data_IF_580035578078
#
_entry.id   IF_580035578078
#
_cell.length_a   1.000
_cell.length_b   1.000
_cell.length_c   1.000
_cell.angle_alpha   90.00
_cell.angle_beta   90.00
_cell.angle_gamma   90.00
#
_symmetry.space_group_name_H-M   'P 1'
#
loop_
_entity.id
_entity.type
_entity.pdbx_description
1 polymer ?
#
# COMPACT_ATOMS: atom_id res chain seq x y z
N UNK A 1 1.91 -1.35 -33.68
CA UNK A 1 0.49 -1.67 -32.25
C UNK A 1 1.70 -2.98 -31.07
N UNK A 2 1.15 -2.07 -29.90
CA UNK A 2 1.80 -3.24 -28.96
C UNK A 2 1.05 -4.19 -28.88
N UNK A 3 1.76 -4.97 -29.48
CA UNK A 3 0.06 -6.65 -29.32
C UNK A 3 0.56 -7.42 -28.05
N UNK A 4 -0.42 -8.08 -27.74
CA UNK A 4 0.08 -9.17 -26.41
C UNK A 4 -1.31 -8.86 -25.34
N UNK A 5 -0.92 -9.91 -24.73
CA UNK A 5 -2.79 -9.96 -23.75
C UNK A 5 -2.14 -9.09 -22.61
N UNK A 6 -3.28 -7.86 -22.53
CA UNK A 6 -3.07 -6.93 -21.38
C UNK A 6 -3.11 -7.17 -19.97
N UNK A 7 -1.71 -6.96 -19.14
CA UNK A 7 -2.08 -7.16 -17.96
C UNK A 7 -2.01 -5.60 -17.45
N UNK A 8 -2.81 -5.16 -16.65
CA UNK A 8 -2.50 -4.16 -15.60
C UNK A 8 -1.97 -4.61 -14.05
N UNK A 9 -0.82 -3.51 -13.88
CA UNK A 9 -0.01 -4.06 -12.53
C UNK A 9 -0.46 -3.00 -11.82
N UNK A 10 -0.76 -3.55 -10.76
CA UNK A 10 -1.39 -2.32 -9.50
C UNK A 10 -0.31 -2.46 -8.10
N UNK A 11 0.82 -1.49 -8.06
CA UNK A 11 1.63 -0.94 -7.54
C UNK A 11 1.39 -0.58 -5.42
N UNK A 12 2.08 -1.61 -4.77
CA UNK A 12 2.00 -1.63 -3.59
C UNK A 12 2.41 -0.19 -2.78
N UNK A 13 2.53 -0.16 -1.79
CA UNK A 13 2.45 1.51 -0.43
C UNK A 13 1.67 1.34 0.33
N UNK A 14 0.46 2.00 -0.30
CA UNK A 14 0.26 2.62 -1.13
C UNK A 14 0.69 4.11 -1.13
N UNK A 15 1.57 4.35 -2.77
CA UNK A 15 2.12 5.59 -3.08
C UNK A 15 3.69 5.01 -3.56
N UNK A 16 4.22 3.66 -3.50
CA UNK A 16 5.62 3.38 -3.64
C UNK A 16 6.18 3.22 -5.15
N UNK A 17 4.99 3.59 -6.01
CA UNK A 17 5.51 4.00 -7.52
C UNK A 17 5.01 2.42 -7.86
N UNK A 18 5.47 2.67 -9.34
CA UNK A 18 5.64 1.24 -10.28
C UNK A 18 7.60 0.99 -10.44
N UNK A 19 7.50 -0.02 -10.77
CA UNK A 19 9.23 -0.21 -11.10
C UNK A 19 8.98 -1.35 -11.86
N UNK A 20 9.88 -0.95 -13.24
CA UNK A 20 10.25 -1.92 -14.10
C UNK A 20 10.47 -3.27 -13.69
N UNK A 21 11.25 -3.64 -12.42
CA UNK A 21 11.24 -5.13 -12.36
C UNK A 21 9.73 -5.70 -12.05
N UNK A 22 8.38 -5.64 -11.94
CA UNK A 22 7.06 -5.82 -11.91
C UNK A 22 7.56 -6.70 -13.10
N UNK A 23 8.11 -6.56 -14.53
CA UNK A 23 8.07 -6.92 -15.75
C UNK A 23 8.46 -8.28 -16.11
N UNK A 24 8.97 -8.89 -14.97
CA UNK A 24 9.74 -10.52 -14.56
C UNK A 24 9.46 -11.41 -13.72
N UNK A 25 7.60 -10.61 -14.11
CA UNK A 25 6.70 -11.69 -13.52
C UNK A 25 5.98 -12.06 -14.66
N UNK A 26 5.92 -12.26 -16.09
CA UNK A 26 5.33 -11.82 -17.07
C UNK A 26 6.32 -12.04 -18.24
N UNK A 27 6.11 -13.18 -19.26
CA UNK A 27 6.72 -13.10 -20.67
C UNK A 27 6.04 -12.05 -21.41
N UNK A 28 7.04 -11.19 -21.69
CA UNK A 28 6.59 -10.12 -22.59
C UNK A 28 6.44 -10.30 -24.08
N UNK A 29 6.91 -11.51 -24.74
CA UNK A 29 6.60 -12.08 -25.88
C UNK A 29 5.21 -11.89 -25.76
N UNK A 30 4.48 -12.73 -25.13
CA UNK A 30 3.28 -13.03 -24.93
C UNK A 30 2.16 -11.79 -24.00
N UNK A 31 2.41 -11.40 -22.99
CA UNK A 31 1.65 -10.19 -22.18
C UNK A 31 2.39 -9.40 -22.31
N UNK A 32 1.46 -7.70 -22.73
CA UNK A 32 1.43 -6.44 -22.57
C UNK A 32 1.37 -6.22 -21.07
N UNK A 33 2.58 -5.57 -20.56
CA UNK A 33 2.41 -5.11 -19.05
C UNK A 33 2.53 -3.57 -19.08
N UNK A 34 1.54 -2.97 -18.35
CA UNK A 34 1.15 -1.79 -18.44
C UNK A 34 1.26 -1.29 -16.74
N UNK A 35 2.71 -0.59 -16.96
CA UNK A 35 3.11 -0.29 -15.25
C UNK A 35 2.71 1.52 -15.42
N UNK A 36 2.00 1.75 -14.17
CA UNK A 36 1.37 3.30 -14.02
C UNK A 36 1.42 3.40 -12.94
N UNK A 37 1.85 4.91 -12.38
CA UNK A 37 2.14 5.53 -10.89
C UNK A 37 0.24 5.78 -10.62
N UNK A 38 0.14 5.40 -9.31
CA UNK A 38 -1.03 6.04 -8.76
C UNK A 38 -0.79 7.47 -8.82
N UNK A 39 -2.20 8.37 -8.27
CA UNK A 39 -1.91 9.47 -7.52
C UNK A 39 -1.56 9.57 -6.68
N UNK A 40 -0.52 10.95 -7.07
CA UNK A 40 0.29 11.82 -6.02
C UNK A 40 1.60 10.83 -5.63
N UNK A 41 2.09 9.94 -6.50
CA UNK A 41 3.83 9.30 -6.72
C UNK A 41 4.20 8.49 -7.91
N UNK A 42 5.58 8.45 -8.00
CA UNK A 42 6.30 8.30 -9.07
C UNK A 42 6.37 9.65 -10.00
N UNK A 43 6.00 9.31 -11.19
CA UNK A 43 5.41 10.24 -12.27
C UNK A 43 4.50 11.53 -12.25
N UNK A 44 3.77 10.83 -11.32
CA UNK A 44 1.99 11.20 -11.49
C UNK A 44 2.11 12.20 -10.24
N UNK A 45 1.68 13.36 -11.19
CA UNK A 45 1.45 15.14 -10.60
C UNK A 45 0.07 15.49 -10.37
N UNK A 46 -0.05 15.87 -9.35
CA UNK A 46 0.78 16.46 -8.36
C UNK A 46 1.73 15.71 -7.30
N UNK A 47 2.96 16.03 -6.87
CA UNK A 47 3.52 14.80 -5.59
C UNK A 47 3.52 15.01 -3.89
N UNK A 48 3.03 13.80 -3.69
CA UNK A 48 2.61 14.04 -2.14
C UNK A 48 4.10 14.38 -1.33
N UNK A 49 5.33 14.18 -2.23
CA UNK A 49 7.07 14.71 -1.39
C UNK A 49 6.67 16.69 -0.96
N UNK A 50 5.60 17.03 -2.07
CA UNK A 50 5.55 18.60 -1.83
C UNK A 50 5.46 19.15 -0.98
N UNK A 51 5.49 20.21 -0.01
CA UNK A 51 5.52 20.78 1.24
C UNK A 51 4.55 20.55 1.78
N UNK A 52 3.56 21.09 0.75
CA UNK A 52 1.55 20.91 0.78
C UNK A 52 1.10 20.02 0.11
N UNK A 53 1.17 18.57 0.13
CA UNK A 53 0.78 17.70 -0.24
C UNK A 53 -0.71 17.83 -0.61
N UNK A 54 -1.87 18.73 0.10
CA UNK A 54 -2.81 18.95 -0.28
C UNK A 54 -3.78 18.70 -1.56
N UNK A 55 -3.22 18.73 -2.59
CA UNK A 55 -3.40 18.99 -4.06
C UNK A 55 -3.09 17.54 -4.51
N UNK A 56 -1.93 16.63 -3.91
CA UNK A 56 -1.60 15.49 -3.97
C UNK A 56 -3.09 14.11 -3.40
N UNK A 57 -3.38 14.18 -2.13
CA UNK A 57 -3.90 13.89 -1.58
C UNK A 57 -6.03 14.27 -1.66
N UNK A 58 -6.09 15.65 -2.77
CA UNK A 58 -7.32 15.97 -2.98
C UNK A 58 -7.67 14.69 -4.09
N UNK A 59 -9.15 14.43 -3.95
CA UNK A 59 -10.03 13.21 -5.15
C UNK A 59 -8.56 12.09 -4.93
N UNK A 60 -7.62 11.51 -4.15
CA UNK A 60 -7.39 10.41 -4.03
C UNK A 60 -7.57 9.78 -3.49
N UNK A 61 -8.51 9.11 -3.44
CA UNK A 61 -9.25 7.64 -3.08
C UNK A 61 -9.33 6.65 -4.03
N UNK A 62 -9.60 5.68 -2.89
CA UNK A 62 -9.58 4.35 -3.86
C UNK A 62 -10.99 4.01 -4.90
N UNK A 63 -11.97 4.99 -5.00
CA UNK A 63 -12.53 5.40 -6.17
C UNK A 63 -12.05 6.28 -7.14
N UNK A 64 -11.83 7.09 -7.28
CA UNK A 64 -10.69 7.54 -8.38
C UNK A 64 -9.50 6.67 -8.51
N UNK A 65 -9.07 5.46 -8.10
CA UNK A 65 -7.61 4.96 -8.68
C UNK A 65 -8.64 4.29 -9.44
N UNK A 66 -9.84 3.53 -8.86
CA UNK A 66 -10.95 2.88 -9.92
C UNK A 66 -11.17 3.43 -11.18
N UNK A 67 -11.11 4.61 -11.35
CA UNK A 67 -11.73 5.56 -12.50
C UNK A 67 -10.52 5.58 -13.06
N UNK A 68 -9.32 5.87 -12.49
CA UNK A 68 -7.95 5.64 -13.21
C UNK A 68 -7.57 4.88 -14.06
N UNK A 69 -8.02 3.45 -13.09
CA UNK A 69 -7.79 2.47 -14.17
C UNK A 69 -8.56 2.39 -15.58
N UNK A 70 -9.88 2.39 -14.95
CA UNK A 70 -10.62 2.56 -16.44
C UNK A 70 -10.16 3.14 -16.88
N UNK A 71 -10.49 4.39 -16.69
CA UNK A 71 -9.46 5.81 -17.95
C UNK A 71 -7.95 5.50 -18.61
N UNK A 72 -7.50 4.79 -18.06
CA UNK A 72 -5.84 4.32 -18.58
C UNK A 72 -6.45 2.82 -19.41
N UNK A 73 -7.58 1.86 -19.22
CA UNK A 73 -8.34 1.04 -20.21
C UNK A 73 -8.63 1.48 -21.87
N UNK A 74 -9.35 2.83 -21.69
CA UNK A 74 -10.17 2.89 -22.48
C UNK A 74 -8.90 3.66 -23.66
N UNK A 75 -7.88 4.44 -22.95
CA UNK A 75 -6.87 4.96 -23.35
C UNK A 75 -5.80 4.25 -24.23
N UNK A 76 -5.48 2.71 -23.62
CA UNK A 76 -4.57 2.04 -24.03
C UNK A 76 -5.09 0.99 -25.32
N UNK A 77 -6.73 1.19 -25.48
CA UNK A 77 -7.67 0.43 -25.95
C UNK A 77 -8.04 -0.63 -26.15
N UNK A 78 -7.90 -0.92 -24.37
CA UNK A 78 -7.97 -2.31 -23.47
C UNK A 78 -9.96 -2.62 -23.96
N UNK A 79 -10.60 -3.46 -25.33
CA UNK A 79 -11.70 -3.43 -25.42
C UNK A 79 -12.25 -5.03 -24.57
N UNK A 80 -11.43 -5.76 -24.79
CA UNK A 80 -11.87 -7.42 -24.16
C UNK A 80 -11.73 -7.06 -22.42
N UNK A 81 -11.27 -8.08 -21.85
CA UNK A 81 -10.88 -8.61 -20.47
C UNK A 81 -8.92 -8.57 -20.46
N UNK A 82 -8.82 -7.94 -19.64
CA UNK A 82 -7.42 -7.94 -18.55
C UNK A 82 -6.99 -8.34 -17.98
N UNK A 83 -5.63 -8.90 -17.46
CA UNK A 83 -5.23 -9.65 -16.03
C UNK A 83 -5.03 -8.39 -15.62
N UNK A 84 -5.10 -8.43 -14.22
CA UNK A 84 -4.94 -7.75 -13.29
C UNK A 84 -3.94 -8.17 -12.02
N UNK A 85 -2.99 -7.51 -11.86
CA UNK A 85 -1.75 -7.88 -10.98
C UNK A 85 -1.90 -7.00 -9.73
N UNK A 86 -1.27 -7.55 -8.50
CA UNK A 86 -1.56 -6.21 -7.44
C UNK A 86 -0.74 -7.34 -6.50
N UNK A 87 0.37 -6.12 -5.56
CA UNK A 87 0.81 -6.68 -4.73
C UNK A 87 0.47 -5.64 -3.19
N UNK A 88 0.98 -6.39 -2.03
CA UNK A 88 1.00 -5.83 -1.21
C UNK A 88 -1.10 -4.56 -1.08
N UNK A 89 -1.02 -3.64 -0.97
CA UNK A 89 -1.74 -2.30 -1.20
C UNK A 89 -2.22 -2.87 -2.97
N UNK A 90 -1.37 -3.05 -3.44
CA UNK A 90 -2.17 -3.21 -4.41
C UNK A 90 -3.08 -4.49 -5.45
N UNK A 91 -2.76 -5.11 -4.12
CA UNK A 91 -4.18 -6.40 -3.80
C UNK A 91 -5.03 -6.09 -3.36
N UNK A 92 -5.41 -5.09 -2.63
CA UNK A 92 -6.23 -4.39 -2.76
C UNK A 92 -6.87 -3.66 -3.43
N UNK A 93 -6.06 -2.86 -4.08
CA UNK A 93 -7.02 -1.93 -5.33
C UNK A 93 -7.59 -3.15 -6.26
N UNK A 94 -6.81 -4.07 -6.45
CA UNK A 94 -6.88 -5.18 -7.40
C UNK A 94 -8.24 -5.57 -6.88
N UNK A 95 -8.62 -6.10 -6.23
CA UNK A 95 -9.73 -6.54 -5.36
C UNK A 95 -10.95 -5.96 -5.54
N UNK A 96 -10.31 -4.41 -5.34
CA UNK A 96 -11.53 -3.11 -5.24
C UNK A 96 -11.87 -3.10 -6.79
N UNK A 97 -10.80 -3.28 -7.73
CA UNK A 97 -11.21 -2.81 -9.14
C UNK A 97 -12.33 -3.93 -9.93
N UNK A 98 -11.98 -5.38 -9.68
CA UNK A 98 -11.95 -6.20 -9.87
C UNK A 98 -13.67 -6.30 -9.39
N UNK A 99 -13.92 -5.89 -8.39
CA UNK A 99 -15.53 -6.15 -7.75
C UNK A 99 -16.07 -5.04 -8.18
N UNK A 100 -15.71 -3.82 -8.05
CA UNK A 100 -16.59 -3.15 -9.23
C UNK A 100 -16.63 -3.16 -11.02
N UNK A 101 -15.89 -3.68 -11.38
CA UNK A 101 -15.45 -4.35 -13.31
C UNK A 101 -15.56 -5.30 -13.28
N UNK A 102 -16.63 -6.49 -12.76
CA UNK A 102 -15.64 -7.92 -12.66
C UNK A 102 -15.96 -8.40 -13.89
N UNK A 103 -16.75 -7.32 -15.58
CA UNK A 103 -17.10 -7.84 -16.79
C UNK A 103 -15.68 -7.80 -17.41
N UNK A 104 -14.80 -6.93 -16.98
CA UNK A 104 -13.41 -6.65 -17.29
C UNK A 104 -12.01 -6.81 -17.05
N UNK A 105 -12.34 -7.79 -16.16
CA UNK A 105 -11.26 -8.80 -15.52
C UNK A 105 -11.39 -10.19 -16.38
N UNK A 106 -10.04 -10.55 -16.78
CA UNK A 106 -9.89 -11.94 -17.28
C UNK A 106 -9.40 -12.93 -15.61
N UNK A 107 -8.15 -12.34 -15.61
CA UNK A 107 -7.46 -13.01 -14.21
C UNK A 107 -6.91 -12.40 -13.04
N UNK A 108 -6.96 -12.00 -12.39
CA UNK A 108 -6.77 -11.92 -10.99
C UNK A 108 -5.66 -12.50 -10.24
N UNK A 109 -4.47 -11.90 -10.11
CA UNK A 109 -3.16 -11.91 -9.58
C UNK A 109 -2.48 -11.44 -8.04
N UNK A 110 -2.92 -12.20 -7.11
CA UNK A 110 -2.75 -11.39 -6.12
C UNK A 110 -1.54 -12.03 -5.16
N UNK A 111 -0.68 -10.89 -4.57
CA UNK A 111 0.75 -11.35 -4.07
C UNK A 111 0.79 -10.37 -2.96
N UNK A 112 0.76 -11.33 -1.50
CA UNK A 112 0.71 -10.57 0.23
C UNK A 112 -0.50 -9.90 -0.02
N UNK A 113 -1.69 -10.53 -0.09
CA UNK A 113 -3.50 -10.34 -0.06
C UNK A 113 -3.20 -8.88 1.29
N UNK A 114 -3.76 -7.88 0.97
CA UNK A 114 -3.78 -7.04 2.09
C UNK A 114 -5.16 -6.70 2.07
N UNK A 115 -6.35 -6.49 3.06
CA UNK A 115 -7.69 -6.66 2.72
C UNK A 115 -7.89 -5.01 3.58
N UNK A 116 -6.84 -4.55 3.82
CA UNK A 116 -6.90 -3.13 4.49
C UNK A 116 -8.04 -2.61 5.65
N UNK A 117 -8.40 -4.30 6.40
CA UNK A 117 -9.43 -3.57 7.71
C UNK A 117 -8.11 -3.22 8.47
N UNK A 118 -9.36 -2.75 9.69
CA UNK A 118 -8.71 -2.13 11.01
C UNK A 118 -8.01 -3.25 11.30
N UNK A 119 -8.40 -4.99 11.24
CA UNK A 119 -7.32 -5.37 12.07
C UNK A 119 -6.11 -5.47 11.28
N UNK A 120 -6.14 -5.93 10.28
CA UNK A 120 -5.20 -5.73 9.55
C UNK A 120 -4.09 -4.43 9.43
N UNK A 121 -4.13 -3.77 9.53
CA UNK A 121 -3.91 -1.81 9.70
C UNK A 121 -3.12 -2.54 11.31
N UNK A 122 -4.14 -2.40 11.98
CA UNK A 122 -3.32 -2.71 14.04
C UNK A 122 -2.46 -3.55 13.65
N UNK A 123 -2.52 -5.09 13.35
CA UNK A 123 -1.77 -5.64 13.20
C UNK A 123 -0.28 -5.58 12.63
N UNK A 124 -0.20 -4.75 11.83
CA UNK A 124 1.34 -4.09 10.60
C UNK A 124 1.37 -2.51 11.57
N UNK A 125 0.81 -1.51 12.08
CA UNK A 125 1.37 -0.55 12.51
C UNK A 125 1.06 -0.21 14.08
N UNK A 126 0.18 -1.21 14.70
CA UNK A 126 -0.41 -0.72 15.84
C UNK A 126 0.66 -1.44 16.90
N UNK A 127 1.24 -2.55 16.45
CA UNK A 127 1.92 -3.36 17.73
C UNK A 127 1.84 -3.78 18.75
N UNK A 128 2.74 -3.39 20.19
CA UNK A 128 1.87 -3.49 21.42
C UNK A 128 1.73 -2.26 22.04
N UNK A 129 0.26 -1.99 21.48
CA UNK A 129 -0.23 -0.83 22.26
C UNK A 129 -0.58 -0.92 23.73
N UNK A 130 -0.39 -2.15 24.09
CA UNK A 130 -0.09 -2.20 25.83
C UNK A 130 0.88 -1.77 26.57
N UNK A 131 2.02 -1.97 25.61
CA UNK A 131 3.39 -1.13 25.90
C UNK A 131 3.13 0.64 26.36
N UNK A 132 2.19 1.16 25.53
CA UNK A 132 1.87 3.13 25.64
C UNK A 132 0.81 3.06 25.93
N UNK A 133 -0.45 2.01 25.66
CA UNK A 133 -1.95 2.07 27.09
C UNK A 133 -1.67 2.13 28.20
N UNK A 134 -2.35 3.39 28.91
CA UNK A 134 -2.57 3.78 30.51
C UNK A 134 -3.49 2.45 30.99
N UNK A 135 -3.67 1.26 30.28
CA UNK A 135 -4.44 0.21 30.93
C UNK A 135 -3.35 -0.66 31.19
N UNK A 136 -2.80 -1.35 32.43
CA UNK A 136 -1.89 -2.23 32.55
C UNK A 136 -2.52 -3.48 32.55
N UNK A 137 -3.52 -3.62 32.36
CA UNK A 137 -4.44 -4.92 32.14
C UNK A 137 -4.24 -5.21 30.55
N UNK A 138 -4.25 -4.53 29.75
CA UNK A 138 -4.38 -4.32 27.94
C UNK A 138 -3.52 -5.34 27.93
N UNK A 139 -3.46 -6.92 27.19
CA UNK A 139 -3.42 -8.14 26.55
C UNK A 139 -2.48 -7.59 25.33
N UNK A 140 -1.06 -8.15 25.26
CA UNK A 140 0.01 -7.79 24.09
C UNK A 140 -1.50 -7.84 22.85
N UNK A 141 -1.20 -7.20 22.22
CA UNK A 141 -2.24 -7.46 20.91
C UNK A 141 -1.11 -8.32 19.44
N UNK A 142 -1.13 -9.75 19.04
CA UNK A 142 0.09 -9.87 18.23
C UNK A 142 0.02 -9.03 16.86
N UNK A 143 1.38 -8.79 16.59
CA UNK A 143 1.72 -8.11 15.50
C UNK A 143 2.79 -8.09 14.61
N UNK A 144 3.46 -7.76 13.88
CA UNK A 144 4.61 -7.71 12.90
C UNK A 144 5.67 -7.12 13.79
N UNK A 145 5.67 -5.99 14.66
CA UNK A 145 6.65 -5.94 15.98
C UNK A 145 7.19 -6.96 16.59
N UNK A 146 7.03 -8.03 16.80
CA UNK A 146 6.95 -9.33 17.00
C UNK A 146 8.38 -10.20 16.33
N UNK A 147 8.35 -9.65 15.42
CA UNK A 147 9.28 -10.67 14.50
C UNK A 147 10.13 -9.42 14.34
N UNK A 148 10.53 -8.49 14.55
CA UNK A 148 11.02 -6.91 14.16
C UNK A 148 11.43 -6.02 14.82
N UNK A 149 11.63 -6.08 16.34
CA UNK A 149 11.73 -5.81 17.39
C UNK A 149 12.50 -4.46 17.55
N UNK A 150 13.59 -4.42 16.86
CA UNK A 150 14.68 -2.98 16.06
C UNK A 150 14.35 -1.88 15.44
N UNK A 151 13.61 -2.60 14.44
CA UNK A 151 12.93 -2.04 13.43
C UNK A 151 11.60 -1.27 13.76
N UNK A 152 11.38 -1.84 14.88
CA UNK A 152 9.96 -1.14 15.40
C UNK A 152 10.19 -0.16 16.59
N UNK A 153 11.13 -0.09 17.51
CA UNK A 153 11.49 0.73 18.39
C UNK A 153 12.01 1.89 17.59
N UNK A 154 12.83 2.18 16.69
CA UNK A 154 12.80 2.59 15.76
C UNK A 154 12.01 3.61 14.91
N UNK A 155 10.61 3.40 13.87
CA UNK A 155 9.50 3.56 13.78
C UNK A 155 8.60 3.95 14.84
N UNK A 156 8.37 3.71 16.16
CA UNK A 156 7.77 4.17 17.23
C UNK A 156 8.31 5.12 17.71
N UNK A 157 9.94 5.70 17.50
CA UNK A 157 10.82 6.74 18.08
C UNK A 157 10.74 7.82 17.16
N UNK A 158 10.06 7.74 16.25
CA UNK A 158 9.92 8.96 15.63
C UNK A 158 8.33 9.58 15.75
N UNK A 159 7.57 8.82 16.47
CA UNK A 159 6.32 9.42 16.86
C UNK A 159 6.16 10.09 18.84
N UNK A 160 5.41 11.11 18.91
CA UNK A 160 5.97 11.48 19.89
C UNK A 160 4.92 10.67 21.26
N UNK A 161 5.59 10.71 22.30
CA UNK A 161 5.28 9.70 23.33
C UNK A 161 3.70 10.00 23.47
N UNK A 162 2.93 10.80 23.67
CA UNK A 162 1.68 11.35 23.58
C UNK A 162 0.60 10.91 22.62
N UNK A 163 1.13 10.46 21.38
CA UNK A 163 0.69 9.97 20.10
C UNK A 163 0.42 8.66 19.71
N UNK A 164 1.86 7.45 20.74
CA UNK A 164 1.90 6.44 20.36
C UNK A 164 0.69 5.46 20.95
N UNK A 165 -0.22 5.50 21.44
CA UNK A 165 -1.68 4.79 21.91
C UNK A 165 -2.22 4.56 20.69
N UNK A 166 -2.37 5.59 19.24
CA UNK A 166 -2.71 5.16 18.23
C UNK A 166 -1.46 5.84 16.64
N UNK A 167 -0.89 5.09 16.63
CA UNK A 167 0.33 4.88 15.92
C UNK A 167 -0.24 5.32 14.58
N UNK A 168 -1.31 5.06 13.49
CA UNK A 168 -1.67 5.58 12.35
C UNK A 168 -2.22 7.15 12.87
N UNK A 169 -2.89 7.18 13.62
CA UNK A 169 -3.51 8.62 14.40
C UNK A 169 -1.89 9.84 14.46
N UNK A 170 -1.40 9.03 15.21
CA UNK A 170 0.12 9.74 15.35
C UNK A 170 0.87 10.30 14.12
N UNK A 171 0.56 9.44 13.31
CA UNK A 171 1.50 9.83 11.94
C UNK A 171 0.71 10.75 11.08
N UNK A 172 -0.38 10.67 11.47
CA UNK A 172 -1.11 11.39 10.55
C UNK A 172 -1.51 13.21 11.07
N UNK A 173 -1.35 12.78 12.44
CA UNK A 173 -1.12 14.36 12.55
C UNK A 173 0.29 15.18 12.51
N UNK A 174 1.33 14.08 12.27
CA UNK A 174 2.41 14.41 11.89
C UNK A 174 2.66 15.31 10.73
N UNK A 175 2.09 14.68 9.53
CA UNK A 175 1.77 14.45 8.49
C UNK A 175 0.47 15.53 7.88
N UNK A 176 -0.48 15.82 8.71
CA UNK A 176 -1.33 16.69 8.31
C UNK A 176 -0.76 18.46 7.90
N UNK A 177 0.36 18.92 8.24
CA UNK A 177 0.52 20.38 8.65
C UNK A 177 2.03 20.29 7.54
N UNK A 178 1.69 21.17 6.79
CA UNK A 178 2.84 21.51 6.41
C UNK A 178 3.95 22.39 7.02
N UNK A 179 5.30 21.94 6.95
CA UNK A 179 6.22 22.12 7.40
C UNK A 179 6.61 23.75 7.48
N UNK A 180 7.04 24.81 8.23
CA UNK A 180 7.07 25.94 8.48
C UNK A 180 8.68 26.66 8.26
N UNK A 181 9.39 25.51 8.53
CA UNK A 181 11.21 25.64 8.76
C UNK A 181 11.65 24.64 8.05
N UNK A 182 12.94 24.96 8.11
CA UNK A 182 14.13 23.12 7.55
C UNK A 182 14.02 22.37 8.68
N UNK A 183 13.96 23.04 9.88
CA UNK A 183 13.86 22.14 11.00
C UNK A 183 12.32 20.87 11.43
N UNK A 184 11.32 22.00 10.68
CA UNK A 184 10.07 20.91 10.61
C UNK A 184 10.26 19.81 9.78
N UNK A 185 10.74 20.30 8.56
CA UNK A 185 10.91 19.69 7.38
C UNK A 185 11.84 18.40 7.38
N UNK A 186 12.95 18.85 8.55
CA UNK A 186 13.94 17.81 9.05
C UNK A 186 12.73 16.14 9.19
N UNK A 187 11.97 17.00 10.72
CA UNK A 187 11.36 16.43 11.38
C UNK A 187 10.12 15.20 10.80
N UNK A 188 9.63 16.10 9.17
CA UNK A 188 8.81 15.37 9.20
C UNK A 188 9.31 14.08 8.28
N UNK A 189 10.67 14.56 7.55
CA UNK A 189 11.13 13.79 6.55
C UNK A 189 11.91 12.37 7.60
N UNK A 190 11.99 12.53 8.65
CA UNK A 190 12.96 11.95 9.65
C UNK A 190 11.43 10.79 9.58
N UNK A 191 9.99 11.49 10.51
CA UNK A 191 9.16 10.52 10.68
C UNK A 191 8.98 9.54 9.16
N UNK A 192 8.60 10.24 7.76
CA UNK A 192 8.39 9.67 6.88
C UNK A 192 9.19 8.39 6.72
N UNK A 193 10.45 8.81 6.40
CA UNK A 193 11.66 7.79 6.58
C UNK A 193 12.24 6.50 7.30
N UNK A 194 11.29 6.45 8.83
CA UNK A 194 11.45 5.81 10.07
C UNK A 194 9.91 4.85 9.45
N UNK A 195 8.72 5.46 9.00
CA UNK A 195 7.78 4.61 8.54
C UNK A 195 8.00 3.64 6.94
N UNK A 196 8.51 4.27 6.10
CA UNK A 196 9.30 3.34 5.33
C UNK A 196 10.20 2.13 5.78
N UNK A 197 10.97 2.52 6.24
CA UNK A 197 12.11 2.08 6.89
C UNK A 197 11.13 0.85 7.83
N UNK A 198 10.22 0.96 8.60
CA UNK A 198 9.45 -0.17 9.08
C UNK A 198 8.97 -0.97 7.93
N UNK A 199 8.09 -0.27 6.95
CA UNK A 199 7.06 -1.25 6.30
C UNK A 199 8.13 -1.71 5.29
N UNK A 200 9.48 -1.74 4.95
CA UNK A 200 10.26 -2.22 4.45
C UNK A 200 11.14 -3.39 5.34
N UNK A 201 11.54 -3.07 6.18
CA UNK A 201 11.12 -4.39 7.30
C UNK A 201 10.35 -5.44 7.55
N UNK A 202 9.08 -4.96 8.00
CA UNK A 202 7.81 -5.61 7.61
C UNK A 202 7.76 -6.93 6.94
N UNK A 203 7.75 -5.99 5.78
CA UNK A 203 7.65 -6.85 4.35
C UNK A 203 8.44 -7.91 3.71
N UNK A 204 9.60 -7.90 4.35
CA UNK A 204 10.75 -9.10 3.74
C UNK A 204 11.21 -10.54 4.96
N UNK A 205 11.26 -11.21 4.72
CA UNK A 205 11.45 -12.56 5.42
C UNK A 205 13.08 -12.37 5.85
N UNK A 206 14.02 -12.20 5.01
CA UNK A 206 15.44 -11.58 4.91
C UNK A 206 15.58 -10.18 5.12
N UNK A 207 15.52 -10.03 6.21
CA UNK A 207 15.77 -8.19 6.52
C UNK A 207 17.60 -8.08 6.73
N UNK A 208 18.27 -7.89 5.77
CA UNK A 208 19.43 -6.70 6.27
C UNK A 208 19.55 -5.29 6.33
N UNK A 209 19.33 -5.28 7.67
CA UNK A 209 19.54 -4.10 8.81
C UNK A 209 20.43 -3.17 7.68
N UNK A 210 21.57 -3.10 7.03
CA UNK A 210 22.07 -2.60 6.36
C UNK A 210 21.96 -2.58 4.92
N UNK A 211 20.96 -3.05 4.23
CA UNK A 211 20.98 -3.32 2.40
C UNK A 211 19.87 -2.05 2.13
N UNK A 212 19.20 -1.39 2.81
CA UNK A 212 18.76 -0.15 2.79
C UNK A 212 18.95 1.40 2.83
N UNK A 213 19.87 1.80 1.71
CA UNK A 213 20.51 3.17 1.59
C UNK A 213 18.79 3.50 2.36
N UNK A 214 19.42 5.11 2.95
CA UNK A 214 18.64 5.90 3.45
C UNK A 214 17.57 6.40 2.35
N UNK A 215 16.03 5.93 2.42
CA UNK A 215 15.31 6.19 1.09
C UNK A 215 15.19 7.76 1.33
N UNK A 216 15.28 8.18 -0.53
CA UNK A 216 15.48 9.69 -0.64
C UNK A 216 14.29 10.70 -0.03
N UNK A 217 14.34 11.28 0.41
CA UNK A 217 13.56 12.33 1.67
C UNK A 217 12.13 12.17 0.99
N UNK A 218 12.12 12.30 -0.27
CA UNK A 218 11.13 12.64 -1.47
C UNK A 218 10.47 11.43 -1.68
N UNK A 219 11.09 10.33 -1.89
CA UNK A 219 10.31 9.06 -1.91
C UNK A 219 9.19 8.48 -0.50
N UNK A 220 10.54 8.76 0.18
CA UNK A 220 9.80 8.74 1.95
C UNK A 220 8.52 9.14 2.25
N UNK A 221 8.70 10.57 2.16
CA UNK A 221 7.30 11.91 2.16
C UNK A 221 6.13 11.39 1.43
N UNK A 222 6.52 10.86 -0.25
CA UNK A 222 5.42 10.04 -0.49
C UNK A 222 4.65 9.38 -0.13
N UNK A 223 5.51 8.31 0.14
CA UNK A 223 5.24 6.93 0.37
C UNK A 223 4.09 6.91 1.88
N UNK A 224 5.16 7.39 2.68
CA UNK A 224 4.70 7.38 4.64
C UNK A 224 3.51 8.92 4.52
N UNK A 225 3.28 9.95 3.86
CA UNK A 225 1.90 10.40 3.59
C UNK A 225 0.87 9.69 2.95
N UNK A 226 1.09 9.11 2.16
CA UNK A 226 -0.48 8.48 1.02
C UNK A 226 -0.53 7.17 1.73
N UNK A 227 0.30 6.71 2.52
CA UNK A 227 -0.10 5.11 3.35
C UNK A 227 -0.85 5.39 4.33
N UNK A 228 -0.39 6.63 4.65
CA UNK A 228 -1.32 6.91 6.50
C UNK A 228 -2.14 7.42 6.26
N UNK A 229 -2.35 8.42 5.21
CA UNK A 229 -4.00 9.04 4.33
C UNK A 229 -4.91 7.52 4.09
N UNK A 230 -4.80 6.86 3.62
CA UNK A 230 -5.02 5.70 2.92
C UNK A 230 -5.65 4.96 4.66
N UNK A 231 -4.28 4.66 5.12
CA UNK A 231 -4.59 3.93 6.33
C UNK A 231 -5.94 4.36 7.24
N UNK A 232 -5.43 5.08 8.02
CA UNK A 232 -6.45 6.43 8.49
C UNK A 232 -8.07 6.21 7.92
N UNK A 233 -8.55 5.94 7.08
CA UNK A 233 -9.46 6.31 6.07
C UNK A 233 -10.17 5.28 5.69
N UNK A 234 -9.41 3.61 6.18
CA UNK A 234 -10.00 2.46 6.17
C UNK A 234 -9.22 2.20 4.40
N UNK A 235 -8.62 2.35 3.65
CA UNK A 235 -8.43 2.65 2.57
C UNK A 235 -9.62 3.07 1.50
N UNK A 236 -10.08 4.12 2.01
CA UNK A 236 -11.37 4.70 1.57
C UNK A 236 -12.46 3.49 0.64
N UNK A 237 -12.71 2.37 0.98
CA UNK A 237 -13.25 1.24 0.62
C UNK A 237 -14.83 1.27 0.94
N UNK A 238 -15.32 1.99 2.02
CA UNK A 238 -16.56 1.30 2.45
C UNK A 238 -17.10 3.23 2.40
N UNK A 239 -17.84 3.63 1.88
CA UNK A 239 -18.75 4.70 1.78
C UNK A 239 -19.92 5.00 2.43
N UNK A 240 -20.24 4.13 3.62
CA UNK A 240 -21.06 4.28 4.34
C UNK A 240 -21.00 4.81 5.43
N UNK A 241 -19.49 4.52 5.80
CA UNK A 241 -19.39 5.09 7.35
C UNK A 241 -17.57 5.80 7.31
N UNK A 242 -17.75 6.83 8.19
CA UNK A 242 -16.32 7.21 8.53
C UNK A 242 -16.22 6.83 9.68
N UNK A 243 -17.05 6.22 10.54
CA UNK A 243 -17.58 5.10 12.04
C UNK A 243 -16.93 3.59 12.10
N UNK A 244 -17.01 2.96 10.80
CA UNK A 244 -17.16 1.58 10.68
C UNK A 244 -15.44 0.83 10.78
N UNK A 245 -15.22 0.94 12.45
CA UNK A 245 -13.92 0.20 12.63
C UNK A 245 -13.66 -1.30 12.19
N UNK A 246 -14.78 -1.50 11.36
CA UNK A 246 -14.42 -3.07 10.92
C UNK A 246 -14.85 -3.01 9.41
N UNK A 247 -14.03 -2.66 8.42
CA UNK A 247 -14.27 -2.34 6.86
C UNK A 247 -13.98 -3.69 6.20
N UNK A 248 -15.10 -4.56 6.15
CA UNK A 248 -14.90 -6.11 5.10
C UNK A 248 -15.21 -5.55 3.83
N UNK A 249 -15.37 -4.63 3.39
CA UNK A 249 -15.59 -4.21 1.85
C UNK A 249 -15.19 -5.60 0.82
N UNK A 250 -14.68 -6.07 1.00
CA UNK A 250 -13.76 -6.53 0.23
C UNK A 250 -14.84 -8.05 0.36
N UNK A 251 -14.34 -8.27 1.59
CA UNK A 251 -15.30 -9.82 1.91
C UNK A 251 -16.50 -9.80 1.76
N UNK A 252 -17.18 -8.43 2.06
CA UNK A 252 -18.66 -8.62 1.59
C UNK A 252 -19.45 -8.85 0.45
N UNK A 253 -17.95 -8.16 -0.28
CA UNK A 253 -18.67 -8.20 -2.02
C UNK A 253 -17.74 -9.54 -2.90
N UNK A 254 -16.50 -10.12 -2.20
CA UNK A 254 -15.88 -11.57 -2.74
C UNK A 254 -16.81 -12.04 -3.72
N UNK A 255 -18.17 -12.15 -3.47
CA UNK A 255 -19.09 -12.86 -4.40
C UNK A 255 -19.34 -12.15 -5.73
N UNK A 256 -18.66 -11.41 -5.92
CA UNK A 256 -18.85 -10.87 -7.04
C UNK A 256 -18.10 -11.25 -7.91
N UNK A 257 -16.84 -11.74 -7.67
CA UNK A 257 -15.51 -12.01 -7.99
C UNK A 257 -15.83 -13.46 -8.82
N UNK A 258 -16.92 -14.57 -8.91
CA UNK A 258 -17.31 -15.62 -9.02
C UNK A 258 -16.69 -16.09 -10.61
N UNK A 259 -17.10 -14.94 -11.29
CA UNK A 259 -16.47 -15.26 -12.98
C UNK A 259 -15.04 -14.44 -13.35
N UNK A 260 -14.18 -14.68 -12.14
CA UNK A 260 -12.62 -14.16 -12.55
C UNK A 260 -12.17 -15.48 -12.07
N UNK A 261 -11.10 -16.16 -12.74
CA UNK A 261 -9.97 -16.93 -12.11
C UNK A 261 -9.22 -16.22 -11.08
N UNK A 262 -8.66 -16.44 -10.11
CA UNK A 262 -8.19 -15.72 -9.00
C UNK A 262 -6.99 -16.79 -8.49
N UNK A 263 -6.10 -16.32 -8.66
CA UNK A 263 -4.49 -16.55 -7.98
C UNK A 263 -4.13 -15.51 -6.70
N UNK A 264 -4.00 -16.59 -5.57
CA UNK A 264 -3.44 -15.37 -4.62
C UNK A 264 -2.18 -16.07 -4.38
N UNK A 265 -1.13 -15.50 -4.05
CA UNK A 265 0.08 -16.48 -3.28
C UNK A 265 0.37 -15.16 -2.13
N UNK A 266 0.06 -16.29 -1.29
CA UNK A 266 0.88 -15.61 0.02
C UNK A 266 2.98 -15.53 0.01
N UNK A 267 3.35 -14.39 1.09
CA UNK A 267 4.45 -14.31 0.37
C UNK A 267 5.16 -14.92 1.35
N UNK A 268 5.29 -16.52 0.49
CA UNK A 268 6.83 -17.03 0.55
C UNK A 268 7.70 -16.85 -0.06
N UNK A 269 9.16 -16.13 0.67
CA UNK A 269 9.97 -15.59 -0.60
C UNK A 269 10.15 -17.19 -1.17
N UNK A 270 9.94 -16.97 -2.30
CA UNK A 270 10.63 -17.67 -3.43
C UNK A 270 12.50 -17.46 -3.27
N UNK A 271 13.34 -18.35 -2.79
CA UNK A 271 14.61 -18.22 -3.06
C UNK A 271 14.50 -18.02 -4.59
N UNK A 272 15.78 -17.22 -5.45
CA UNK A 272 15.76 -17.47 -6.65
C UNK A 272 16.05 -18.06 -7.57
N UNK A 273 16.17 -19.34 -6.65
CA UNK A 273 16.62 -20.89 -7.28
C UNK A 273 15.88 -21.57 -7.77
N UNK A 274 14.52 -21.62 -7.31
CA UNK A 274 13.50 -22.82 -7.49
C UNK A 274 12.43 -22.42 -8.40
N UNK A 275 12.58 -21.94 -9.53
CA UNK A 275 12.18 -21.70 -10.47
C UNK A 275 12.22 -23.41 -11.60
N UNK A 276 11.77 -24.08 -11.14
CA UNK A 276 11.65 -25.61 -11.59
C UNK A 276 10.16 -25.26 -12.52
N UNK A 277 9.75 -25.61 -13.52
CA UNK A 277 8.22 -25.82 -13.71
C UNK A 277 7.85 -26.90 -13.59
N UNK A 278 5.88 -26.74 -12.65
CA UNK A 278 5.63 -28.00 -12.30
C UNK A 278 4.27 -28.14 -13.69
#
# INVERSE_FOLDING_TARGET
>A
MITGEPVMVMHGGPGAGSHSSATRFFDLQRYRVILFDQRGCGKSSPSASEDDATAALTDNTTRHLIDDVSALRHELNIDGKMHVFGGSWGSTLALAYAIAHPATVQTLILRGVFLCRRADVDYFFQGNAAEFAPDPLAMPVPGTYLDFPTAWRHFVDAIPPKDRGDIVKGLAKIFAVPPRTEAERARLVKAASACVAWEGSASRLNHDENSHGQPNGKYALTVARIMVYYMINGGFLDAKSEASRDNNYILDNVARLSGCACWATDIIPIEPHDCSPV
#
